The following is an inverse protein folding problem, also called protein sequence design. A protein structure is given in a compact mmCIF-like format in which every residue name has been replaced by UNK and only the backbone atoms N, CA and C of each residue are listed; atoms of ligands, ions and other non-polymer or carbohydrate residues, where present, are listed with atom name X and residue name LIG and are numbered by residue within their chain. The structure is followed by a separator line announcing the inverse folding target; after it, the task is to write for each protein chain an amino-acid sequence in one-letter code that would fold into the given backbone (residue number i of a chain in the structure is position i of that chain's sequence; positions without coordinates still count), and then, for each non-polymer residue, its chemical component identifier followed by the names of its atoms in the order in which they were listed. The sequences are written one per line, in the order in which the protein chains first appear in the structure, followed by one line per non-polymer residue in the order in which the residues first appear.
data_IF_055370679001
#
_entry.id   IF_055370679001
#
_cell.length_a   1.000
_cell.length_b   1.000
_cell.length_c   1.000
_cell.angle_alpha   90.00
_cell.angle_beta   90.00
_cell.angle_gamma   90.00
#
_symmetry.space_group_name_H-M   'P 1'
#
loop_
_entity.id
_entity.type
_entity.pdbx_description
1 polymer ?
#
# COMPACT_ATOMS: atom_id res chain seq x y z
N UNK A 1 3.67 12.89 -3.43
CA UNK A 1 2.71 13.05 -3.46
C UNK A 1 2.38 12.16 -2.39
N UNK A 2 1.35 12.66 -1.42
CA UNK A 2 0.74 12.31 -0.33
C UNK A 2 0.47 10.43 -1.01
N UNK A 3 -0.16 10.22 -1.73
CA UNK A 3 -0.70 8.77 -2.26
C UNK A 3 0.65 7.74 -2.13
N UNK A 4 1.46 8.29 -3.38
CA UNK A 4 2.82 7.37 -3.47
C UNK A 4 3.85 7.22 -2.22
N UNK A 5 3.36 8.25 -1.23
CA UNK A 5 4.10 8.14 0.06
C UNK A 5 4.16 7.15 0.85
N UNK A 6 2.30 7.07 0.89
CA UNK A 6 1.66 6.69 1.74
C UNK A 6 1.43 4.78 1.02
N UNK A 7 1.64 4.49 -0.18
CA UNK A 7 1.87 3.63 -0.77
C UNK A 7 3.11 2.98 -0.83
N UNK A 8 4.13 3.65 -0.88
CA UNK A 8 5.44 3.25 -0.67
C UNK A 8 5.96 2.78 0.45
N UNK A 9 5.17 3.46 2.12
CA UNK A 9 5.50 2.63 3.28
C UNK A 9 4.53 1.59 3.68
N UNK A 10 3.50 1.73 3.23
CA UNK A 10 2.77 0.17 3.07
C UNK A 10 2.86 -0.82 2.49
N UNK A 11 3.64 -0.76 0.99
CA UNK A 11 3.59 -1.11 0.13
C UNK A 11 4.29 -2.70 0.67
N UNK A 12 5.71 -2.22 1.27
CA UNK A 12 6.57 -3.70 1.78
C UNK A 12 5.99 -4.00 3.22
N UNK A 13 4.67 -3.85 3.34
CA UNK A 13 4.13 -4.92 4.40
C UNK A 13 3.69 -5.85 3.31
N UNK A 14 3.00 -5.40 2.50
CA UNK A 14 2.13 -6.35 1.75
C UNK A 14 3.09 -7.34 0.74
N UNK A 15 4.29 -6.88 0.13
CA UNK A 15 5.33 -7.92 -0.31
C UNK A 15 5.66 -8.80 0.62
N UNK A 16 6.12 -9.48 -0.77
CA UNK A 16 6.72 -10.74 0.06
C UNK A 16 8.52 -10.39 0.20
N UNK A 17 9.47 -11.17 1.13
CA UNK A 17 10.60 -10.62 0.37
C UNK A 17 11.41 -10.75 -0.46
N UNK A 18 10.75 -11.71 -1.82
CA UNK A 18 11.39 -11.43 -2.73
C UNK A 18 10.90 -10.69 -3.57
N UNK A 19 10.43 -9.61 -2.76
CA UNK A 19 9.81 -8.18 -3.52
C UNK A 19 8.40 -8.36 -4.59
N UNK A 20 7.79 -9.90 -4.64
CA UNK A 20 6.82 -9.83 -5.35
C UNK A 20 5.04 -9.46 -4.09
N UNK A 21 4.71 -9.18 -5.26
CA UNK A 21 2.85 -9.20 -4.22
C UNK A 21 2.39 -10.29 -3.53
N UNK A 22 2.39 -10.29 -2.12
CA UNK A 22 1.13 -11.50 -2.18
C UNK A 22 0.09 -11.50 -2.47
N UNK A 23 -0.66 -12.71 -2.80
CA UNK A 23 -1.52 -12.62 -3.17
C UNK A 23 -3.02 -11.92 -2.85
N UNK A 24 -2.98 -11.07 -3.32
CA UNK A 24 -4.46 -9.93 -3.15
C UNK A 24 -3.73 -8.82 -1.93
N UNK A 25 -2.47 -8.75 -1.95
CA UNK A 25 -1.64 -7.59 -1.47
C UNK A 25 -1.58 -6.25 -2.24
N UNK A 26 -1.50 -6.52 -3.07
CA UNK A 26 -1.78 -5.12 -3.91
C UNK A 26 -2.80 -4.70 -3.86
N UNK A 27 -3.87 -5.18 -4.18
CA UNK A 27 -5.22 -4.37 -3.47
C UNK A 27 -5.39 -3.95 -2.53
N UNK A 28 -4.94 -5.38 -1.49
CA UNK A 28 -4.95 -4.61 -0.33
C UNK A 28 -4.21 -2.99 0.18
N UNK A 29 -3.01 -3.23 -0.31
CA UNK A 29 -1.92 -1.97 -0.61
C UNK A 29 -2.68 -0.51 -0.75
N UNK A 30 -3.30 -0.95 -1.78
CA UNK A 30 -4.00 -0.22 -2.82
C UNK A 30 -4.95 0.66 -1.82
N UNK A 31 -5.67 0.02 -1.29
CA UNK A 31 -6.83 0.39 -0.60
C UNK A 31 -6.22 1.34 0.77
N UNK A 32 -4.96 0.57 1.82
CA UNK A 32 -4.55 1.13 2.69
C UNK A 32 -3.74 2.81 2.14
N UNK A 33 -3.09 2.54 0.99
CA UNK A 33 -2.50 3.77 0.53
C UNK A 33 -4.02 5.25 0.23
N UNK A 34 -4.65 4.74 0.14
CA UNK A 34 -5.83 5.27 -0.39
C UNK A 34 -6.26 6.17 1.05
N UNK A 35 -6.21 5.20 2.10
CA UNK A 35 -7.33 5.46 3.26
C UNK A 35 -5.94 6.59 3.86
N UNK A 36 -4.98 6.51 3.92
CA UNK A 36 -3.71 6.88 4.33
C UNK A 36 -3.47 8.37 3.58
N UNK A 37 -4.00 8.31 2.42
CA UNK A 37 -3.55 9.46 1.42
C UNK A 37 -4.83 10.41 1.67
N UNK A 38 -5.91 9.93 1.69
CA UNK A 38 -7.46 9.98 1.62
C UNK A 38 -7.78 10.68 2.92
N UNK A 39 -7.05 10.72 3.81
CA UNK A 39 -7.41 11.46 5.12
C UNK A 39 -8.84 11.14 5.74
N UNK A 40 -9.30 11.08 5.49
CA UNK A 40 -10.18 10.58 5.59
C UNK A 40 -11.48 11.48 5.63
N UNK A 41 -11.65 11.12 5.70
CA UNK A 41 -12.70 11.13 5.60
C UNK A 41 -13.27 11.16 6.12
#
# INVERSE_FOLDING_TARGET
NRYKRAFNKIKSKYKKKDGQWKKGGFKAAVKAAHKIAGGKK
#
